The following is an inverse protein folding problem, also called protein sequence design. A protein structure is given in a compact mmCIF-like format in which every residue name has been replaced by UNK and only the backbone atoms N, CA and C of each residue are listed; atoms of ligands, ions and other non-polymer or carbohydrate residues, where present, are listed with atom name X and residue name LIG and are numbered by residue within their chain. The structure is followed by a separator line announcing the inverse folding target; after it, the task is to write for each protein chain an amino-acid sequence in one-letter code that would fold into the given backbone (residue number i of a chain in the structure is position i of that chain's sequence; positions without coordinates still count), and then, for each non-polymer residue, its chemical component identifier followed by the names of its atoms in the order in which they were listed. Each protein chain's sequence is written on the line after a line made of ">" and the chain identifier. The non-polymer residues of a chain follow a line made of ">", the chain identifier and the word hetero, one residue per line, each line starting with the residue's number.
data_IF_763193525187
#
_entry.id   IF_763193525187
#
_cell.length_a   1.000
_cell.length_b   1.000
_cell.length_c   1.000
_cell.angle_alpha   90.00
_cell.angle_beta   90.00
_cell.angle_gamma   90.00
#
_symmetry.space_group_name_H-M   'P 1'
#
loop_
_entity.id
_entity.type
_entity.pdbx_description
1 polymer ?
#
# COMPACT_ATOMS: atom_id res chain seq x y z
N UNK A 1 -23.21 -15.95 -57.65
CA UNK A 1 -22.47 -17.15 -57.02
C UNK A 1 -20.73 -16.48 -57.29
N UNK A 2 -19.78 -16.32 -56.61
CA UNK A 2 -19.50 -16.79 -55.42
C UNK A 2 -18.14 -16.75 -54.97
N UNK A 3 -17.84 -15.68 -54.00
CA UNK A 3 -16.97 -16.35 -53.77
C UNK A 3 -15.30 -14.81 -53.60
N UNK A 4 -16.07 -13.75 -53.37
CA UNK A 4 -14.79 -12.67 -52.86
C UNK A 4 -14.26 -12.97 -51.62
N UNK A 5 -14.19 -13.98 -50.60
CA UNK A 5 -14.33 -14.40 -49.49
C UNK A 5 -13.32 -15.23 -48.99
N UNK A 6 -11.81 -14.67 -49.37
CA UNK A 6 -10.54 -15.55 -49.10
C UNK A 6 -9.28 -14.66 -48.33
N UNK A 7 -10.06 -13.48 -48.15
CA UNK A 7 -8.88 -12.47 -47.78
C UNK A 7 -9.29 -11.69 -46.41
N UNK A 8 -9.82 -12.68 -45.49
CA UNK A 8 -10.44 -11.88 -44.28
C UNK A 8 -10.07 -12.63 -42.94
N UNK A 9 -9.42 -13.97 -43.16
CA UNK A 9 -9.20 -14.68 -41.97
C UNK A 9 -7.80 -15.13 -41.58
N UNK A 10 -6.92 -13.71 -41.91
CA UNK A 10 -5.56 -13.82 -41.63
C UNK A 10 -4.85 -12.63 -40.57
N UNK A 11 -6.15 -12.06 -40.01
CA UNK A 11 -6.01 -10.80 -39.45
C UNK A 11 -5.90 -10.83 -37.91
N UNK A 12 -6.67 -12.60 -37.39
CA UNK A 12 -7.65 -12.99 -36.52
C UNK A 12 -6.80 -13.86 -35.27
N UNK A 13 -5.29 -13.96 -36.20
CA UNK A 13 -4.28 -15.25 -35.43
C UNK A 13 -3.51 -14.86 -34.00
N UNK A 14 -3.54 -13.09 -33.86
CA UNK A 14 -1.95 -12.86 -33.13
C UNK A 14 -2.83 -12.59 -31.70
N UNK A 15 -3.52 -11.82 -31.36
CA UNK A 15 -4.02 -11.70 -29.89
C UNK A 15 -4.80 -12.25 -28.72
N UNK A 16 -4.23 -13.62 -28.93
CA UNK A 16 -5.00 -14.30 -27.80
C UNK A 16 -4.26 -15.36 -27.19
N UNK A 17 -2.61 -15.39 -27.20
CA UNK A 17 -1.88 -16.04 -26.38
C UNK A 17 -1.10 -15.16 -24.94
N UNK A 18 -2.12 -14.63 -24.38
CA UNK A 18 -1.29 -14.02 -23.35
C UNK A 18 -2.45 -15.01 -22.02
N UNK A 19 -2.10 -16.30 -21.79
CA UNK A 19 -3.00 -16.81 -20.91
C UNK A 19 -3.11 -15.87 -19.39
N UNK A 20 -2.78 -14.91 -19.23
CA UNK A 20 -3.20 -14.22 -18.06
C UNK A 20 -4.09 -13.32 -17.78
N UNK A 21 -5.32 -12.83 -16.85
CA UNK A 21 -6.42 -11.68 -16.61
C UNK A 21 -6.37 -10.79 -17.68
N UNK A 22 -5.11 -10.56 -17.40
CA UNK A 22 -4.88 -8.63 -17.97
C UNK A 22 -3.33 -9.09 -19.02
N UNK A 23 -3.61 -9.42 -19.58
CA UNK A 23 -2.39 -9.80 -20.56
C UNK A 23 -1.66 -10.89 -20.17
N UNK A 24 -0.04 -10.92 -19.79
CA UNK A 24 0.39 -12.08 -19.32
C UNK A 24 -0.16 -12.14 -17.96
N UNK A 25 -0.71 -11.06 -16.94
CA UNK A 25 -0.62 -10.73 -15.65
C UNK A 25 -2.03 -11.69 -15.10
N UNK A 26 -1.69 -12.65 -14.33
CA UNK A 26 -3.00 -13.42 -13.13
C UNK A 26 -2.54 -13.50 -11.67
N UNK A 27 -3.93 -13.38 -11.14
CA UNK A 27 -3.77 -13.25 -9.62
C UNK A 27 -2.73 -14.57 -8.96
N UNK A 28 -1.98 -13.92 -8.80
CA UNK A 28 -0.74 -15.10 -7.70
C UNK A 28 -0.65 -14.73 -6.87
N UNK A 29 0.09 -15.54 -5.67
CA UNK A 29 0.46 -15.11 -4.67
C UNK A 29 1.82 -14.54 -4.95
N UNK A 30 2.17 -13.70 -4.54
CA UNK A 30 2.70 -12.45 -4.38
C UNK A 30 4.37 -12.33 -4.27
N UNK A 31 4.48 -12.92 -3.14
CA UNK A 31 5.67 -13.78 -2.84
C UNK A 31 5.39 -14.48 -1.24
N UNK A 32 5.71 -16.05 -1.97
CA UNK A 32 4.99 -17.14 -1.59
C UNK A 32 6.58 -17.78 0.03
N UNK A 33 7.20 -16.20 0.08
CA UNK A 33 8.54 -16.70 1.28
C UNK A 33 7.53 -16.27 2.92
N UNK A 34 8.32 -16.86 3.82
CA UNK A 34 8.12 -16.93 5.17
C UNK A 34 8.09 -15.64 5.63
N UNK A 35 9.02 -14.73 5.20
CA UNK A 35 8.65 -13.15 5.19
C UNK A 35 7.43 -13.03 4.78
N UNK A 36 7.40 -12.86 3.44
CA UNK A 36 6.15 -12.64 2.95
C UNK A 36 4.60 -12.97 3.64
N UNK A 37 4.56 -14.19 4.00
CA UNK A 37 3.68 -14.43 5.13
C UNK A 37 3.23 -13.92 6.28
N UNK A 38 4.72 -13.48 7.03
CA UNK A 38 4.90 -12.81 8.38
C UNK A 38 4.34 -11.28 8.34
N UNK A 39 4.58 -10.89 7.02
CA UNK A 39 4.14 -9.23 7.20
C UNK A 39 2.87 -9.18 6.57
N UNK A 40 2.12 -10.22 5.93
CA UNK A 40 0.69 -10.33 6.04
C UNK A 40 -0.41 -10.10 7.41
N UNK A 41 0.63 -11.77 8.10
CA UNK A 41 0.24 -11.93 9.53
C UNK A 41 -0.02 -10.19 10.23
N UNK A 42 1.17 -9.28 10.32
CA UNK A 42 1.48 -8.80 11.60
C UNK A 42 0.44 -7.38 10.63
N UNK A 43 0.13 -6.91 9.21
CA UNK A 43 -0.66 -6.16 8.99
C UNK A 43 -2.08 -6.48 9.59
N UNK A 44 -2.28 -7.60 9.61
CA UNK A 44 -3.94 -8.06 9.84
C UNK A 44 -4.09 -8.25 11.68
N UNK A 45 -2.92 -8.37 11.91
CA UNK A 45 -2.56 -8.24 13.57
C UNK A 45 -3.20 -6.89 14.19
N UNK A 46 -2.18 -5.80 13.36
CA UNK A 46 -2.18 -4.63 13.78
C UNK A 46 -3.44 -3.69 13.17
N UNK A 47 -4.33 -4.45 11.72
CA UNK A 47 -5.88 -3.75 11.72
C UNK A 47 -6.89 -4.23 12.73
N UNK A 48 -6.48 -5.82 13.26
CA UNK A 48 -7.41 -6.57 14.33
C UNK A 48 -7.03 -5.55 15.61
N UNK A 49 -6.03 -5.50 16.23
CA UNK A 49 -5.91 -3.85 17.07
C UNK A 49 -6.34 -2.84 17.18
N UNK A 50 -6.28 -2.21 15.68
CA UNK A 50 -7.06 -1.05 15.94
C UNK A 50 -8.48 -0.73 15.61
N UNK A 51 -9.10 -2.26 15.67
CA UNK A 51 -10.69 -2.10 15.57
C UNK A 51 -10.85 -2.63 16.78
N UNK A 52 -10.34 -2.75 17.86
CA UNK A 52 -10.30 -3.61 19.45
C UNK A 52 -10.28 -2.23 19.90
N UNK A 53 -9.24 -1.66 19.52
CA UNK A 53 -9.08 -0.27 20.36
C UNK A 53 -10.57 0.66 19.65
N UNK A 54 -10.91 0.70 18.49
CA UNK A 54 -11.99 1.90 18.12
C UNK A 54 -13.26 0.75 18.79
N UNK A 55 -13.60 0.10 19.56
CA UNK A 55 -14.76 -0.57 19.75
C UNK A 55 -14.62 0.23 21.50
N UNK A 56 -13.60 0.27 22.19
CA UNK A 56 -13.20 1.00 23.33
C UNK A 56 -14.58 2.14 23.54
N UNK A 57 -15.14 2.08 24.35
CA UNK A 57 -16.03 3.06 25.03
C UNK A 57 -15.23 4.28 25.49
N UNK A 58 -13.91 4.29 25.78
CA UNK A 58 -13.19 5.06 26.46
C UNK A 58 -12.09 5.85 25.38
N UNK A 59 -12.39 5.39 23.80
CA UNK A 59 -11.90 6.55 22.88
C UNK A 59 -12.70 7.24 22.25
N UNK A 60 -12.59 8.79 21.75
CA UNK A 60 -13.57 9.47 21.57
C UNK A 60 -13.97 9.15 19.61
N UNK A 61 -15.18 9.67 19.13
CA UNK A 61 -15.54 9.59 18.01
C UNK A 61 -14.26 9.86 17.10
N UNK A 62 -13.22 10.66 17.18
CA UNK A 62 -12.64 11.56 16.02
C UNK A 62 -11.47 10.25 16.02
N UNK A 63 -11.41 9.79 17.28
CA UNK A 63 -9.81 9.21 17.39
C UNK A 63 -10.37 7.49 16.89
N UNK A 64 -11.97 7.23 17.10
CA UNK A 64 -12.26 6.31 16.35
C UNK A 64 -12.15 6.01 15.27
N UNK A 65 -12.84 7.19 14.33
CA UNK A 65 -12.33 7.32 13.01
C UNK A 65 -10.96 7.25 12.19
N UNK A 66 -10.18 7.09 13.10
CA UNK A 66 -8.43 7.77 12.52
C UNK A 66 -7.85 5.79 12.88
N UNK A 67 -8.22 5.36 13.82
CA UNK A 67 -7.71 3.54 14.40
C UNK A 67 -8.90 2.76 13.25
N UNK A 68 -10.11 2.94 12.84
CA UNK A 68 -10.60 1.92 12.00
C UNK A 68 -9.93 2.79 10.72
N UNK A 69 -9.52 3.72 9.94
CA UNK A 69 -8.81 4.31 8.97
C UNK A 69 -7.91 3.66 8.87
N UNK A 70 -7.10 3.69 9.88
CA UNK A 70 -5.72 2.80 10.05
C UNK A 70 -5.87 1.36 9.77
N UNK A 71 -6.70 0.55 10.65
CA UNK A 71 -7.17 -0.60 10.12
C UNK A 71 -7.56 -1.38 8.85
N UNK A 72 -8.38 -0.79 8.11
CA UNK A 72 -8.94 -0.53 6.76
C UNK A 72 -7.37 -0.70 6.08
N UNK A 73 -7.13 0.45 6.13
CA UNK A 73 -5.47 0.54 5.43
C UNK A 73 -4.23 -0.24 5.40
N UNK A 74 -4.44 -0.97 6.53
CA UNK A 74 -3.33 -2.12 7.01
C UNK A 74 -3.77 -3.45 6.52
N UNK A 75 -5.30 -3.69 6.50
CA UNK A 75 -6.05 -4.90 5.53
C UNK A 75 -5.93 -4.73 4.12
N UNK A 76 -5.81 -3.74 3.68
CA UNK A 76 -5.42 -3.31 2.07
C UNK A 76 -4.62 -3.56 1.99
N UNK A 77 -3.70 -3.00 2.64
CA UNK A 77 -1.96 -3.25 2.16
C UNK A 77 -1.81 -5.02 2.87
N UNK A 78 -2.35 -5.48 3.35
CA UNK A 78 -2.22 -7.20 3.62
C UNK A 78 -2.77 -7.90 2.38
N UNK A 79 -3.84 -7.81 2.25
CA UNK A 79 -4.39 -7.94 0.55
C UNK A 79 -3.61 -7.79 -0.54
N UNK A 80 -3.57 -6.14 -0.52
CA UNK A 80 -3.08 -6.09 -1.63
C UNK A 80 -1.21 -6.71 -1.90
N UNK A 81 -0.46 -7.18 -1.05
CA UNK A 81 0.72 -7.67 -0.76
C UNK A 81 0.66 -9.14 -1.11
N UNK A 82 -0.54 -9.69 -1.07
CA UNK A 82 -0.68 -11.01 -1.11
C UNK A 82 -1.30 -11.22 -3.30
N UNK A 83 -2.00 -10.48 -3.73
CA UNK A 83 -2.57 -10.40 -4.84
C UNK A 83 -1.67 -9.56 -5.51
N UNK A 84 -0.45 -8.85 -5.36
CA UNK A 84 0.23 -8.10 -6.16
C UNK A 84 0.05 -7.56 -7.31
N UNK A 85 -0.78 -6.28 -7.15
CA UNK A 85 -1.75 -5.33 -7.73
C UNK A 85 -0.80 -4.37 -8.84
N UNK A 86 0.36 -4.56 -7.95
CA UNK A 86 1.47 -3.64 -8.26
C UNK A 86 1.91 -4.29 -9.77
N UNK A 87 2.22 -5.45 -10.22
CA UNK A 87 2.43 -6.13 -10.98
C UNK A 87 0.92 -6.01 -12.19
N UNK A 88 0.06 -5.92 -11.90
CA UNK A 88 -1.20 -5.80 -12.90
C UNK A 88 -1.07 -4.30 -12.80
N UNK A 89 -1.26 -3.71 -12.40
CA UNK A 89 -0.72 -2.23 -12.82
C UNK A 89 0.13 -1.70 -13.99
N UNK A 90 1.37 -2.46 -13.38
CA UNK A 90 2.40 -2.44 -14.29
C UNK A 90 1.95 -2.91 -16.00
N UNK A 91 1.04 -4.21 -15.84
CA UNK A 91 1.23 -5.00 -16.97
C UNK A 91 -0.23 -4.11 -17.80
N UNK A 92 -1.20 -3.64 -17.14
CA UNK A 92 -1.55 -2.74 -17.60
C UNK A 92 -1.28 -1.16 -18.03
N UNK A 93 -0.55 -1.02 -17.77
CA UNK A 93 0.89 0.26 -18.22
C UNK A 93 1.57 0.11 -19.22
N UNK A 94 1.81 -1.01 -19.30
CA UNK A 94 2.92 -1.53 -20.70
C UNK A 94 1.63 -1.91 -21.84
N UNK A 95 0.69 -2.50 -21.57
CA UNK A 95 -0.33 -2.07 -22.69
C UNK A 95 -1.05 -1.10 -23.48
N UNK A 96 -1.14 -0.23 -22.49
CA UNK A 96 -1.54 0.87 -22.63
C UNK A 96 -0.59 1.57 -23.42
N UNK A 97 0.56 1.84 -22.65
CA UNK A 97 2.01 2.14 -23.32
C UNK A 97 2.13 1.71 -24.66
N UNK A 98 1.59 0.34 -25.39
CA UNK A 98 2.41 0.05 -26.64
C UNK A 98 1.19 0.39 -27.45
N UNK A 99 0.01 0.42 -27.12
CA UNK A 99 -1.60 0.74 -28.02
C UNK A 99 -0.92 2.14 -28.28
N UNK A 100 -0.51 3.28 -27.24
CA UNK A 100 -0.69 4.51 -28.19
C UNK A 100 0.88 4.99 -27.85
N UNK A 101 1.61 4.25 -28.62
CA UNK A 101 3.40 4.45 -28.62
C UNK A 101 4.13 5.53 -28.18
N UNK A 102 3.40 5.56 -26.72
CA UNK A 102 4.35 6.39 -25.69
C UNK A 102 5.38 5.43 -24.65
N UNK A 103 5.24 4.52 -24.85
CA UNK A 103 6.21 3.46 -24.50
C UNK A 103 7.72 3.89 -24.55
N UNK A 104 8.24 4.85 -25.45
CA UNK A 104 9.60 5.61 -25.56
C UNK A 104 9.37 6.69 -24.58
N UNK A 105 8.18 6.89 -23.90
CA UNK A 105 8.68 8.38 -22.96
C UNK A 105 8.33 7.52 -21.49
N UNK A 106 8.38 6.54 -21.51
CA UNK A 106 7.84 5.59 -19.99
C UNK A 106 8.77 6.44 -18.98
N UNK A 107 9.78 7.19 -19.26
CA UNK A 107 10.83 7.72 -18.22
C UNK A 107 10.27 9.00 -17.83
N UNK A 108 9.30 9.79 -18.29
CA UNK A 108 8.92 10.60 -18.33
C UNK A 108 7.53 10.96 -17.72
N UNK A 109 6.23 9.37 -17.65
CA UNK A 109 5.26 9.03 -17.17
C UNK A 109 5.61 8.55 -15.94
N UNK A 110 6.91 7.81 -15.97
CA UNK A 110 7.28 7.54 -14.61
C UNK A 110 7.58 8.86 -13.86
N UNK A 111 8.28 10.06 -13.95
CA UNK A 111 8.36 10.89 -13.40
C UNK A 111 7.40 11.34 -13.17
N UNK A 112 6.53 11.83 -13.74
CA UNK A 112 5.01 12.72 -13.55
C UNK A 112 4.56 11.30 -12.17
N UNK A 113 4.29 10.69 -12.44
CA UNK A 113 3.64 9.75 -11.51
C UNK A 113 4.73 9.95 -10.50
N UNK A 114 5.38 9.81 -10.09
CA UNK A 114 6.14 10.24 -9.13
C UNK A 114 6.24 11.88 -8.35
N UNK A 115 6.49 13.04 -8.96
CA UNK A 115 5.80 13.72 -8.34
C UNK A 115 4.10 14.06 -8.12
N UNK A 116 3.20 13.40 -8.66
CA UNK A 116 2.11 13.65 -8.42
C UNK A 116 2.06 12.94 -7.05
N UNK A 117 2.35 11.77 -6.97
CA UNK A 117 2.02 10.43 -5.77
C UNK A 117 3.26 11.57 -4.85
N UNK A 118 3.69 12.21 -4.69
CA UNK A 118 5.01 12.73 -3.96
C UNK A 118 4.07 14.42 -3.14
N UNK A 119 3.44 15.03 -4.17
CA UNK A 119 2.25 16.26 -3.89
C UNK A 119 1.17 15.55 -3.17
N UNK A 120 0.77 14.39 -3.09
CA UNK A 120 -0.54 13.73 -2.62
C UNK A 120 0.15 12.95 -1.10
N UNK A 121 1.24 13.00 -1.22
CA UNK A 121 1.45 12.19 -0.24
C UNK A 121 2.17 13.49 1.31
N UNK A 122 2.67 14.48 0.75
CA UNK A 122 3.00 15.77 1.67
C UNK A 122 2.10 16.34 1.83
N UNK A 123 0.84 17.06 0.85
CA UNK A 123 -0.45 17.39 1.08
C UNK A 123 -1.21 16.37 2.03
N UNK A 124 -1.55 14.97 2.01
CA UNK A 124 -2.11 13.95 2.72
C UNK A 124 -1.28 14.18 4.43
N UNK A 125 -0.28 14.24 4.49
CA UNK A 125 0.95 14.32 5.89
C UNK A 125 0.26 15.42 6.55
N UNK A 126 0.32 16.35 5.84
CA UNK A 126 0.22 17.79 5.87
C UNK A 126 -1.42 17.62 6.95
N UNK A 127 -2.16 17.12 6.27
CA UNK A 127 -3.56 17.54 6.33
C UNK A 127 -3.89 16.56 7.34
N UNK A 128 -2.94 15.38 7.91
CA UNK A 128 -3.58 14.55 8.86
C UNK A 128 -2.36 15.11 10.05
N UNK A 129 -1.19 15.70 10.00
CA UNK A 129 -0.37 16.31 11.12
C UNK A 129 -1.41 17.08 11.93
N UNK A 130 -2.13 18.39 10.91
CA UNK A 130 -3.44 19.23 11.06
C UNK A 130 -4.51 18.57 12.39
N UNK A 131 -5.14 17.79 11.58
CA UNK A 131 -6.06 16.49 12.10
C UNK A 131 -5.72 15.78 13.77
N UNK A 132 -4.32 15.48 13.73
CA UNK A 132 -3.87 14.79 15.29
C UNK A 132 -3.27 15.37 16.00
N UNK A 133 -2.87 16.49 15.62
CA UNK A 133 -2.12 17.79 16.66
C UNK A 133 -2.83 17.85 18.05
N UNK A 134 -4.12 17.46 18.15
CA UNK A 134 -5.01 17.36 19.72
C UNK A 134 -5.44 16.25 19.91
N UNK A 135 -4.65 15.43 19.00
CA UNK A 135 -5.25 13.70 19.52
C UNK A 135 -3.93 13.53 20.38
N UNK A 136 -4.32 12.12 21.18
CA UNK A 136 -3.07 11.60 22.07
C UNK A 136 -1.49 11.24 21.13
N UNK A 137 -0.39 11.05 21.92
CA UNK A 137 0.30 11.20 21.76
C UNK A 137 0.70 9.45 20.90
N UNK A 138 0.12 8.71 21.39
CA UNK A 138 -0.04 7.23 20.93
C UNK A 138 -0.88 7.63 19.39
N UNK A 139 -1.98 8.22 19.05
CA UNK A 139 -2.29 7.85 17.84
C UNK A 139 -2.02 9.25 16.93
N UNK A 140 -1.16 10.23 17.91
CA UNK A 140 -0.01 10.48 16.92
C UNK A 140 1.03 9.64 16.36
N UNK A 141 1.56 8.91 17.32
CA UNK A 141 2.68 7.92 16.90
C UNK A 141 2.23 6.62 15.91
N UNK A 142 1.20 6.37 16.25
CA UNK A 142 0.42 5.78 15.09
C UNK A 142 -0.21 5.73 13.89
N UNK A 143 -0.11 7.59 13.69
CA UNK A 143 -0.37 8.10 12.26
C UNK A 143 1.09 8.41 11.57
N UNK A 144 1.76 8.72 12.33
CA UNK A 144 3.16 8.67 11.83
C UNK A 144 3.83 7.37 10.96
N UNK A 145 3.47 6.26 11.93
CA UNK A 145 3.98 4.73 11.64
C UNK A 145 3.21 4.60 10.07
N UNK A 146 2.01 5.05 10.25
CA UNK A 146 1.15 4.88 9.09
C UNK A 146 1.90 5.24 7.59
N UNK A 147 1.92 7.16 7.88
CA UNK A 147 2.74 7.44 6.74
C UNK A 147 3.96 7.18 6.33
N UNK A 148 4.91 6.48 7.33
CA UNK A 148 6.42 5.92 7.13
C UNK A 148 5.79 4.29 6.24
N UNK A 149 4.41 3.59 6.51
CA UNK A 149 4.63 2.78 5.79
C UNK A 149 3.92 2.33 4.49
N UNK A 150 3.07 3.97 4.77
CA UNK A 150 2.60 4.12 3.52
C UNK A 150 3.41 4.56 2.43
N UNK A 151 4.47 5.91 2.68
CA UNK A 151 5.18 6.19 1.58
C UNK A 151 6.47 5.50 1.45
N UNK A 152 6.93 4.27 2.62
CA UNK A 152 7.97 2.63 2.18
C UNK A 152 6.80 2.58 0.53
N UNK A 153 5.54 2.27 1.10
CA UNK A 153 4.93 0.83 -0.61
C UNK A 153 4.68 1.73 -1.06
N UNK A 154 4.58 3.31 -1.53
CA UNK A 154 4.57 4.11 -2.65
C UNK A 154 6.01 4.14 -3.29
N UNK A 155 7.11 4.03 -2.72
CA UNK A 155 8.32 4.05 -3.43
C UNK A 155 8.95 3.05 -3.75
N UNK A 156 7.80 2.15 -2.89
CA UNK A 156 8.44 0.65 -3.83
C UNK A 156 7.41 0.40 -4.81
N UNK A 157 6.28 0.99 -5.05
CA UNK A 157 5.54 0.68 -6.01
C UNK A 157 6.25 1.94 -7.52
N UNK A 158 6.55 2.95 -7.16
CA UNK A 158 7.16 3.75 -7.92
C UNK A 158 8.98 3.36 -8.73
N UNK A 159 9.60 2.93 -8.08
CA UNK A 159 11.16 2.85 -8.09
C UNK A 159 11.51 2.26 -9.41
N UNK A 160 12.06 2.58 -10.44
CA UNK A 160 12.61 2.18 -11.32
C UNK A 160 14.27 2.34 -10.68
N UNK A 161 15.14 1.85 -10.76
CA UNK A 161 16.37 1.53 -10.51
C UNK A 161 17.66 1.80 -9.77
N UNK A 162 17.25 3.40 -9.31
CA UNK A 162 17.77 3.96 -7.93
C UNK A 162 17.55 3.97 -7.00
N UNK A 163 16.21 3.98 -6.51
CA UNK A 163 15.98 3.50 -5.03
C UNK A 163 15.99 1.56 -4.78
N UNK A 164 15.94 0.90 -5.74
CA UNK A 164 16.11 -0.30 -5.35
C UNK A 164 17.68 -0.50 -4.97
N UNK A 165 18.60 0.16 -5.60
CA UNK A 165 19.79 0.21 -4.99
C UNK A 165 19.77 0.99 -3.68
N UNK A 166 19.04 1.92 -3.08
CA UNK A 166 19.51 1.76 -1.48
C UNK A 166 18.61 0.96 -0.88
N UNK A 167 17.23 0.67 -1.47
CA UNK A 167 15.82 -0.61 -0.55
C UNK A 167 16.67 -1.67 -0.64
N UNK A 168 17.96 -2.21 -1.66
CA UNK A 168 18.58 -3.49 -1.69
C UNK A 168 19.54 -3.69 -0.87
N UNK A 169 20.03 -2.24 -0.03
CA UNK A 169 21.15 -2.48 1.06
C UNK A 169 20.76 -3.54 2.45
N UNK A 170 21.41 -4.31 2.74
CA UNK A 170 21.29 -4.77 3.77
C UNK A 170 21.45 -4.32 4.52
N UNK A 171 20.77 -3.82 6.03
CA UNK A 171 20.76 -3.07 6.86
C UNK A 171 21.21 -4.30 8.27
N UNK A 172 22.58 -4.83 8.62
CA UNK A 172 22.59 -5.76 9.99
C UNK A 172 22.34 -7.30 9.33
N UNK A 173 21.87 -7.61 8.12
CA UNK A 173 21.84 -8.74 7.50
C UNK A 173 20.08 -8.73 6.94
N UNK A 174 19.41 -7.81 7.30
CA UNK A 174 18.29 -7.60 7.05
C UNK A 174 17.92 -6.25 5.82
N UNK A 175 17.59 -6.42 5.00
CA UNK A 175 16.70 -5.78 3.92
C UNK A 175 16.16 -4.68 4.23
N UNK A 176 16.44 -3.59 3.60
CA UNK A 176 15.85 -2.43 4.59
C UNK A 176 14.69 -2.40 4.09
N UNK A 177 13.83 -2.89 3.30
CA UNK A 177 12.27 -2.80 2.98
C UNK A 177 11.94 -3.70 3.93
N UNK A 178 12.72 -5.00 4.67
CA UNK A 178 11.59 -5.55 5.39
C UNK A 178 11.83 -4.48 6.87
N UNK A 179 12.73 -3.95 7.04
CA UNK A 179 12.58 -2.64 8.25
C UNK A 179 12.08 -1.82 8.38
N UNK A 180 11.78 -1.13 7.25
CA UNK A 180 10.93 0.19 7.02
C UNK A 180 9.16 -0.72 7.31
N UNK A 181 8.86 -1.71 6.30
CA UNK A 181 7.61 -2.23 6.38
C UNK A 181 7.18 -2.42 7.93
N UNK A 182 7.94 -3.50 8.50
CA UNK A 182 7.59 -3.99 9.67
C UNK A 182 8.17 -3.32 11.17
N UNK A 183 8.82 -2.10 10.90
CA UNK A 183 9.19 -0.94 11.56
C UNK A 183 8.03 0.06 11.82
N UNK A 184 7.38 0.25 10.19
CA UNK A 184 5.95 0.98 10.08
C UNK A 184 5.02 0.32 10.89
N UNK A 185 4.50 -1.25 11.03
CA UNK A 185 3.65 -1.60 11.15
C UNK A 185 3.75 -2.16 12.79
N UNK A 186 5.21 -2.30 13.44
CA UNK A 186 5.33 -2.53 14.65
C UNK A 186 4.98 -1.27 15.78
N UNK A 187 5.36 0.01 14.75
CA UNK A 187 5.23 1.70 15.29
C UNK A 187 3.42 1.72 15.67
N UNK A 188 2.74 1.31 14.52
CA UNK A 188 0.98 1.63 14.94
C UNK A 188 0.67 0.41 16.02
N UNK A 189 1.50 -0.95 16.01
CA UNK A 189 0.72 -1.70 17.08
C UNK A 189 1.26 -0.69 18.21
N UNK A 190 2.28 -1.20 18.58
CA UNK A 190 3.04 -0.25 19.79
C UNK A 190 2.16 1.10 20.22
N UNK A 191 1.94 1.84 19.20
CA UNK A 191 0.61 2.71 19.64
C UNK A 191 0.15 2.60 19.84
N UNK A 192 -0.90 1.55 19.33
CA UNK A 192 -2.21 0.78 19.92
C UNK A 192 -1.96 0.28 21.22
N UNK A 193 -1.14 -0.36 21.94
CA UNK A 193 -1.15 -0.90 23.15
C UNK A 193 -0.66 -0.25 23.99
N UNK A 194 0.06 0.84 23.82
CA UNK A 194 0.57 2.09 24.75
C UNK A 194 -0.65 2.87 24.54
N UNK A 195 -1.73 2.99 24.25
CA UNK A 195 -2.74 3.79 24.03
C UNK A 195 -3.55 3.37 25.32
N UNK A 196 -3.30 4.42 26.39
CA UNK A 196 -3.84 4.29 28.38
C UNK A 196 -4.90 5.11 27.97
N UNK A 197 -5.87 3.89 28.31
CA UNK A 197 -7.28 4.67 28.38
C UNK A 197 -7.51 6.11 29.11
N UNK A 198 -8.24 7.10 29.09
CA UNK A 198 -8.42 8.68 29.78
C UNK A 198 -9.22 7.95 30.54
N UNK A 199 -8.25 8.49 32.55
CA UNK A 199 -10.02 7.96 33.51
C UNK A 199 -10.78 8.76 32.93
N UNK A 200 -12.03 7.96 32.90
CA UNK A 200 -13.51 8.80 33.11
C UNK A 200 -13.86 9.76 33.81
N UNK A 201 -14.23 11.38 33.39
CA UNK A 201 -14.00 12.03 34.40
C UNK A 201 -15.02 11.99 36.20
N UNK A 202 -15.89 11.02 35.66
CA UNK A 202 -16.46 9.94 37.28
C UNK A 202 -15.87 9.82 37.92
N UNK A 203 -14.33 8.87 37.70
CA UNK A 203 -13.71 8.49 38.52
C UNK A 203 -12.79 9.49 39.40
N UNK A 204 -12.78 10.70 39.42
CA UNK A 204 -11.83 11.93 39.94
C UNK A 204 -13.41 12.37 40.91
N UNK A 205 -14.23 12.09 40.75
CA UNK A 205 -15.35 12.40 42.01
C UNK A 205 -15.74 11.32 43.11
N UNK A 206 -15.32 10.66 43.27
CA UNK A 206 -14.71 9.34 44.51
C UNK A 206 -13.55 9.65 44.89
#
# INVERSE_FOLDING_TARGET
>A
MGVALLTAHAGLSRADASGGWIGSWSPGIGDPTLGGWLTVVLYLAAAIVCVVLSRSARVPTRERTIWLGLAVALALLGVNKQLDLQSALTEIGRILAKGQNWYEHRHEVQRFFVEVVAVLAVGTALVLAFVIRRMPRATQLAVVGACLLLGFVVVRAASFHHVDHFIGIEFFGLRANWVLEIGGIACILAAALFRRPRPSATARAR
#
